data_IF_351101092350
#
_entry.id   IF_351101092350
#
_cell.length_a   1.000
_cell.length_b   1.000
_cell.length_c   1.000
_cell.angle_alpha   90.00
_cell.angle_beta   90.00
_cell.angle_gamma   90.00
#
_symmetry.space_group_name_H-M   'P 1'
#
loop_
_entity.id
_entity.type
_entity.pdbx_description
1 polymer ?
#
# COMPACT_ATOMS: atom_id res chain seq x y z
N UNK A 1 -54.11 -40.62 38.72
CA UNK A 1 -54.63 -41.11 40.12
C UNK A 1 -53.29 -42.85 40.46
N UNK A 2 -52.98 -43.36 41.50
CA UNK A 2 -52.38 -44.44 42.19
C UNK A 2 -51.05 -44.75 41.81
N UNK A 3 -50.13 -45.35 42.67
CA UNK A 3 -49.81 -45.40 43.87
C UNK A 3 -49.44 -47.21 43.80
N UNK A 4 -47.83 -47.56 43.71
CA UNK A 4 -48.07 -48.83 45.16
C UNK A 4 -48.00 -50.11 44.70
N UNK A 5 -46.36 -50.40 44.75
CA UNK A 5 -46.01 -51.62 45.06
C UNK A 5 -46.38 -52.62 46.07
N UNK A 6 -45.63 -53.93 46.18
CA UNK A 6 -44.52 -54.56 45.81
C UNK A 6 -44.61 -56.41 45.68
N UNK A 7 -43.72 -56.67 45.21
CA UNK A 7 -43.58 -58.50 46.02
C UNK A 7 -42.91 -59.44 45.77
N UNK A 8 -41.58 -59.47 46.57
CA UNK A 8 -40.90 -60.55 46.95
C UNK A 8 -39.25 -60.94 46.07
N UNK A 9 -38.16 -61.47 47.14
CA UNK A 9 -37.34 -62.20 46.88
C UNK A 9 -37.45 -63.63 46.90
N UNK A 10 -36.91 -64.44 46.47
CA UNK A 10 -35.52 -64.30 47.24
C UNK A 10 -33.60 -65.17 46.50
N UNK A 11 -32.81 -64.77 46.72
CA UNK A 11 -31.50 -65.81 47.68
C UNK A 11 -31.28 -66.94 46.92
N UNK A 12 -30.03 -66.97 47.01
CA UNK A 12 -29.21 -67.72 47.33
C UNK A 12 -27.57 -67.50 46.88
N UNK A 13 -27.18 -68.34 48.19
CA UNK A 13 -25.51 -67.63 48.57
C UNK A 13 -24.60 -68.93 47.56
N UNK A 14 -23.12 -68.18 47.26
CA UNK A 14 -22.32 -69.63 48.12
C UNK A 14 -21.01 -70.25 46.56
N UNK A 15 -20.09 -70.24 47.06
CA UNK A 15 -18.45 -71.14 46.71
C UNK A 15 -17.66 -70.36 46.21
N UNK A 16 -16.87 -70.12 46.92
CA UNK A 16 -15.43 -70.11 46.91
C UNK A 16 -14.97 -71.55 46.00
N UNK A 17 -13.95 -71.23 44.87
CA UNK A 17 -12.47 -71.87 44.85
C UNK A 17 -11.00 -71.27 45.06
N UNK A 18 -10.24 -71.40 45.07
CA UNK A 18 -9.17 -70.93 44.84
C UNK A 18 -8.45 -72.24 44.17
N UNK A 19 -7.55 -71.00 42.97
CA UNK A 19 -6.70 -71.40 42.13
C UNK A 19 -5.68 -70.69 41.64
N UNK A 20 -4.42 -71.09 42.40
CA UNK A 20 -3.38 -70.36 42.02
C UNK A 20 -2.79 -70.94 40.67
N UNK A 21 -1.73 -70.12 40.01
CA UNK A 21 -0.85 -70.26 38.59
C UNK A 21 -0.31 -69.21 38.11
N UNK A 22 0.77 -68.53 38.31
CA UNK A 22 1.59 -67.51 37.64
C UNK A 22 1.42 -67.35 35.97
N UNK A 23 2.00 -66.73 35.73
CA UNK A 23 2.61 -66.63 34.00
C UNK A 23 2.19 -65.22 33.32
N UNK A 24 3.43 -64.19 33.80
CA UNK A 24 3.59 -62.80 33.82
C UNK A 24 3.75 -62.62 31.76
N UNK A 25 2.45 -61.38 31.69
CA UNK A 25 2.20 -61.04 30.27
C UNK A 25 2.00 -59.48 30.31
N UNK A 26 3.24 -58.43 30.54
CA UNK A 26 3.11 -57.40 30.76
C UNK A 26 1.89 -56.47 29.28
N UNK A 27 0.70 -57.23 29.67
CA UNK A 27 -0.25 -56.58 28.47
C UNK A 27 -0.11 -55.20 28.59
N UNK A 28 0.13 -54.41 28.41
CA UNK A 28 -0.33 -52.85 27.70
C UNK A 28 -2.08 -52.42 28.09
N UNK A 29 -1.69 -52.67 29.45
CA UNK A 29 -3.17 -52.89 29.68
C UNK A 29 -3.76 -51.79 30.35
N UNK A 30 -4.36 -50.60 29.44
CA UNK A 30 -5.00 -49.58 29.54
C UNK A 30 -5.70 -49.74 30.22
N UNK A 31 -5.96 -49.54 32.05
CA UNK A 31 -6.30 -48.93 33.01
C UNK A 31 -8.11 -48.66 32.80
N UNK A 32 -8.74 -49.70 32.50
CA UNK A 32 -10.24 -48.76 32.21
C UNK A 32 -10.89 -48.54 33.29
N UNK A 33 -11.18 -47.54 33.78
CA UNK A 33 -12.35 -47.13 34.73
C UNK A 33 -13.56 -47.49 34.65
N UNK A 34 -14.71 -47.61 35.55
CA UNK A 34 -16.09 -48.00 35.73
C UNK A 34 -16.41 -46.47 35.91
N UNK A 35 -17.59 -45.86 35.00
CA UNK A 35 -17.62 -44.47 35.90
C UNK A 35 -19.37 -45.15 36.33
N UNK A 36 -19.99 -44.02 37.31
CA UNK A 36 -21.48 -44.60 37.94
C UNK A 36 -22.18 -44.58 37.15
N UNK A 37 -22.60 -45.35 36.25
CA UNK A 37 -23.66 -45.98 34.78
C UNK A 37 -23.28 -47.20 34.55
N UNK A 38 -21.75 -47.86 34.79
CA UNK A 38 -21.44 -48.84 34.03
C UNK A 38 -20.38 -48.77 32.44
N UNK A 39 -20.19 -47.51 32.56
CA UNK A 39 -19.53 -47.89 31.20
C UNK A 39 -17.79 -47.42 31.68
N UNK A 40 -17.33 -47.98 30.90
CA UNK A 40 -15.68 -48.17 31.10
C UNK A 40 -15.13 -46.76 30.27
N UNK A 41 -14.34 -46.48 30.90
CA UNK A 41 -14.13 -44.92 30.32
C UNK A 41 -12.16 -44.86 30.29
N UNK A 42 -11.39 -45.02 29.42
CA UNK A 42 -9.73 -45.18 29.94
C UNK A 42 -9.51 -44.12 30.85
N UNK A 43 -8.46 -44.68 32.17
CA UNK A 43 -8.01 -43.91 32.70
C UNK A 43 -6.94 -42.79 32.03
N UNK A 44 -7.06 -41.96 32.16
CA UNK A 44 -6.00 -40.94 31.83
C UNK A 44 -5.22 -41.33 33.37
N UNK A 45 -4.10 -41.54 33.35
CA UNK A 45 -3.00 -41.63 34.34
C UNK A 45 -1.97 -40.40 33.95
N UNK A 46 -1.66 -39.02 34.46
CA UNK A 46 -1.23 -38.05 34.57
C UNK A 46 0.45 -38.00 34.41
N UNK A 47 0.55 -39.39 34.74
CA UNK A 47 2.36 -39.50 34.87
C UNK A 47 2.10 -40.14 33.19
N UNK A 48 1.52 -41.42 32.54
CA UNK A 48 1.43 -41.39 31.22
C UNK A 48 1.42 -40.31 30.08
N UNK A 49 1.20 -38.85 30.44
CA UNK A 49 1.24 -37.70 29.91
C UNK A 49 2.93 -37.81 29.68
N UNK A 50 3.74 -38.06 28.89
CA UNK A 50 4.93 -37.62 28.57
C UNK A 50 5.32 -35.95 28.55
N UNK A 51 5.07 -35.37 29.58
CA UNK A 51 5.46 -33.74 29.88
C UNK A 51 6.01 -33.29 28.80
N UNK A 52 5.12 -32.38 27.78
CA UNK A 52 5.65 -32.01 26.14
C UNK A 52 5.61 -33.47 25.49
N UNK A 53 4.72 -33.74 24.11
CA UNK A 53 5.26 -34.27 23.22
C UNK A 53 6.81 -33.79 22.92
N UNK A 54 7.03 -34.80 22.47
CA UNK A 54 8.68 -34.57 22.06
C UNK A 54 8.25 -33.43 20.51
N UNK A 55 9.49 -32.45 21.22
CA UNK A 55 9.40 -31.58 19.32
C UNK A 55 9.34 -32.49 18.56
N UNK A 56 8.99 -32.68 17.24
CA UNK A 56 8.99 -32.95 16.05
C UNK A 56 10.31 -33.20 16.28
N UNK A 57 11.37 -34.46 15.55
CA UNK A 57 12.95 -34.28 15.00
C UNK A 57 13.09 -33.22 14.25
N UNK A 58 13.98 -32.30 14.26
CA UNK A 58 14.38 -31.14 13.56
C UNK A 58 15.29 -31.84 12.62
N UNK A 59 15.29 -31.42 10.50
CA UNK A 59 15.97 -31.87 9.75
C UNK A 59 16.91 -31.12 9.66
N UNK A 60 18.40 -31.28 9.58
CA UNK A 60 19.59 -30.21 9.67
C UNK A 60 19.79 -30.21 7.73
N UNK A 61 19.89 -29.28 7.39
CA UNK A 61 20.02 -28.90 6.06
C UNK A 61 21.15 -28.64 5.94
N UNK A 62 22.27 -28.88 4.96
CA UNK A 62 23.72 -28.62 4.61
C UNK A 62 23.66 -27.49 3.09
N UNK A 63 23.46 -26.44 3.22
CA UNK A 63 23.60 -25.48 2.53
C UNK A 63 24.71 -24.72 2.09
N UNK A 64 25.25 -24.81 0.76
CA UNK A 64 26.30 -24.35 0.08
C UNK A 64 26.09 -23.57 -0.35
N UNK A 65 27.03 -22.39 0.36
CA UNK A 65 27.01 -20.67 -0.56
C UNK A 65 28.22 -20.08 -0.53
N UNK A 66 28.68 -20.14 -2.16
CA UNK A 66 30.29 -19.85 -2.50
C UNK A 66 31.07 -21.24 -2.19
N UNK A 67 31.85 -21.11 -1.18
CA UNK A 67 32.95 -21.86 -0.50
C UNK A 67 32.32 -22.29 0.70
N UNK A 68 31.20 -21.91 1.18
CA UNK A 68 31.06 -22.17 2.82
C UNK A 68 29.47 -22.87 2.51
N UNK A 69 29.79 -23.97 3.71
CA UNK A 69 28.47 -24.69 4.35
C UNK A 69 27.94 -24.03 5.65
N UNK A 70 26.72 -23.78 5.01
CA UNK A 70 25.83 -23.54 6.56
C UNK A 70 25.01 -24.40 6.86
N UNK A 71 25.00 -25.18 7.88
CA UNK A 71 24.25 -25.87 8.27
C UNK A 71 22.99 -25.59 9.41
N UNK A 72 21.79 -25.89 8.74
CA UNK A 72 20.52 -25.05 9.28
C UNK A 72 19.72 -26.17 10.33
N UNK A 73 18.91 -26.34 11.18
CA UNK A 73 18.26 -27.16 11.86
C UNK A 73 17.62 -26.62 11.46
N UNK A 74 15.86 -26.99 10.96
CA UNK A 74 14.73 -26.66 10.44
C UNK A 74 13.62 -27.88 10.43
N UNK A 75 12.15 -27.96 11.03
CA UNK A 75 11.41 -28.55 10.97
C UNK A 75 10.76 -29.57 9.58
N UNK A 76 11.30 -30.93 9.45
CA UNK A 76 10.50 -31.19 8.40
C UNK A 76 9.69 -30.94 7.50
N UNK A 77 8.52 -30.23 8.42
CA UNK A 77 7.17 -29.65 7.71
C UNK A 77 7.21 -27.85 7.27
N UNK A 78 8.56 -27.90 7.40
CA UNK A 78 8.69 -26.43 7.06
C UNK A 78 9.10 -26.35 5.54
N UNK A 79 8.74 -24.99 5.10
CA UNK A 79 8.96 -24.42 3.37
C UNK A 79 9.92 -24.20 3.23
N UNK A 80 10.30 -24.31 1.90
CA UNK A 80 11.74 -23.53 1.18
C UNK A 80 11.76 -21.51 2.12
N UNK A 81 10.59 -21.72 1.99
CA UNK A 81 10.73 -19.92 2.33
C UNK A 81 10.80 -19.74 4.09
N UNK A 82 10.89 -20.52 4.54
CA UNK A 82 11.36 -20.55 6.10
C UNK A 82 12.57 -20.63 5.93
N UNK A 83 13.29 -21.73 5.35
CA UNK A 83 14.72 -22.29 5.28
C UNK A 83 15.17 -20.55 4.29
N UNK A 84 14.92 -20.00 3.61
CA UNK A 84 15.38 -19.24 2.79
C UNK A 84 15.33 -17.85 3.81
N UNK A 85 14.90 -17.89 4.61
CA UNK A 85 14.27 -16.93 5.91
C UNK A 85 15.81 -16.90 6.97
N UNK A 86 15.78 -18.26 7.24
CA UNK A 86 17.01 -18.89 8.38
C UNK A 86 18.08 -18.52 7.59
N UNK A 87 18.00 -18.54 6.44
CA UNK A 87 19.66 -18.25 5.58
C UNK A 87 20.51 -17.17 5.34
N UNK A 88 19.37 -16.12 5.67
CA UNK A 88 19.22 -15.09 5.03
C UNK A 88 19.97 -14.35 6.06
N UNK A 89 20.10 -14.73 7.39
CA UNK A 89 21.05 -14.44 8.88
C UNK A 89 22.49 -14.42 8.55
N UNK A 90 22.73 -16.17 8.44
CA UNK A 90 24.44 -16.31 7.71
C UNK A 90 25.07 -15.92 6.31
N UNK A 91 23.97 -15.54 5.69
CA UNK A 91 24.47 -15.74 3.84
C UNK A 91 24.38 -13.98 4.03
N UNK A 92 24.00 -13.30 4.41
CA UNK A 92 23.06 -11.88 4.13
C UNK A 92 22.62 -11.78 3.28
N UNK A 93 22.08 -12.60 2.81
CA UNK A 93 21.24 -12.86 1.10
C UNK A 93 19.90 -12.59 1.52
N UNK A 94 18.47 -11.68 0.88
CA UNK A 94 17.51 -11.30 1.39
C UNK A 94 16.70 -13.12 0.99
N UNK A 95 15.77 -13.11 1.31
CA UNK A 95 15.03 -14.34 1.46
C UNK A 95 14.58 -14.42 -0.22
N UNK A 96 14.02 -13.32 -0.93
CA UNK A 96 13.79 -13.06 -1.97
C UNK A 96 14.79 -13.23 -3.05
N UNK A 97 15.77 -12.74 -3.01
CA UNK A 97 16.61 -13.33 -3.74
C UNK A 97 18.07 -14.22 -4.19
N UNK A 98 17.49 -15.48 -2.87
CA UNK A 98 17.98 -16.53 -2.53
C UNK A 98 16.82 -17.84 -3.61
N UNK A 99 18.03 -18.22 -4.61
CA UNK A 99 17.32 -19.63 -5.61
C UNK A 99 18.62 -20.39 -4.86
N UNK A 100 17.51 -21.44 -4.30
CA UNK A 100 17.98 -23.01 -3.94
C UNK A 100 17.47 -23.90 -4.73
N UNK A 101 19.11 -24.88 -5.02
CA UNK A 101 18.93 -25.81 -5.40
C UNK A 101 19.14 -27.00 -4.70
N UNK A 102 17.91 -28.38 -5.19
CA UNK A 102 17.97 -29.32 -4.40
C UNK A 102 18.09 -30.45 -4.95
N UNK A 103 18.65 -31.47 -5.49
CA UNK A 103 18.72 -32.58 -6.33
C UNK A 103 19.09 -31.91 -7.86
N UNK A 104 19.94 -30.85 -8.14
CA UNK A 104 19.74 -30.31 -9.71
C UNK A 104 18.90 -29.47 -9.67
N UNK A 105 17.02 -29.39 -9.21
CA UNK A 105 16.66 -28.50 -9.11
C UNK A 105 15.78 -27.91 -8.30
N UNK A 106 15.75 -26.76 -9.03
CA UNK A 106 14.99 -25.26 -8.61
C UNK A 106 14.44 -25.73 -7.67
N UNK A 107 13.93 -24.78 -6.41
CA UNK A 107 13.05 -25.18 -5.00
C UNK A 107 12.08 -23.79 -5.53
N UNK A 108 10.29 -23.45 -5.71
CA UNK A 108 9.91 -22.99 -4.98
C UNK A 108 9.88 -22.20 -3.40
N UNK A 109 9.55 -21.62 -3.16
CA UNK A 109 9.39 -20.76 -1.86
C UNK A 109 7.98 -21.45 -1.02
N UNK A 110 6.84 -21.70 -1.85
CA UNK A 110 6.37 -22.24 -1.13
C UNK A 110 5.90 -23.89 -1.13
N UNK A 111 7.34 -24.17 -1.51
CA UNK A 111 7.06 -26.05 -1.52
C UNK A 111 7.91 -26.37 -0.33
N UNK A 112 7.29 -27.74 0.07
CA UNK A 112 7.46 -27.85 1.68
C UNK A 112 9.03 -29.09 1.64
N UNK A 113 10.00 -29.04 2.64
CA UNK A 113 10.92 -29.77 2.36
C UNK A 113 10.73 -31.34 2.43
N UNK A 114 9.92 -32.05 3.35
CA UNK A 114 8.90 -33.10 3.64
C UNK A 114 8.67 -33.46 2.06
N UNK A 115 8.02 -33.15 1.30
CA UNK A 115 7.07 -33.24 0.37
C UNK A 115 7.89 -33.26 -1.01
N UNK A 116 9.45 -32.39 -0.87
CA UNK A 116 10.41 -32.14 -1.54
C UNK A 116 11.31 -33.38 -1.48
N UNK A 117 11.30 -34.15 -0.28
CA UNK A 117 12.52 -35.08 0.17
C UNK A 117 13.14 -35.12 0.36
N UNK A 118 13.44 -34.21 1.38
CA UNK A 118 14.56 -32.99 2.10
C UNK A 118 14.21 -34.25 3.11
N UNK A 119 15.53 -34.86 3.53
CA UNK A 119 15.83 -35.98 4.88
C UNK A 119 16.88 -35.02 5.14
N UNK A 120 17.29 -35.60 6.77
CA UNK A 120 18.84 -35.33 8.03
C UNK A 120 20.00 -34.90 6.74
N UNK A 121 20.72 -34.29 7.03
CA UNK A 121 22.25 -33.74 6.40
C UNK A 121 21.84 -33.71 4.64
N UNK A 122 20.67 -33.52 3.95
CA UNK A 122 20.39 -33.69 2.76
C UNK A 122 21.38 -31.98 2.29
N UNK A 123 22.00 -32.02 1.38
CA UNK A 123 22.83 -31.12 0.51
C UNK A 123 21.96 -30.13 -0.35
N UNK A 124 22.37 -28.99 -0.51
CA UNK A 124 21.27 -27.99 -0.94
C UNK A 124 22.18 -26.94 -1.66
N UNK A 125 22.56 -26.20 -2.79
CA UNK A 125 23.14 -25.41 -3.22
C UNK A 125 21.77 -23.98 -3.08
N UNK A 126 22.69 -22.68 -2.68
CA UNK A 126 22.35 -21.18 -2.42
C UNK A 126 23.04 -20.35 -3.64
N UNK A 127 22.26 -19.85 -4.53
CA UNK A 127 22.65 -19.34 -5.58
C UNK A 127 22.15 -17.52 -5.73
N UNK A 128 23.00 -16.52 -5.56
CA UNK A 128 22.39 -15.15 -5.35
C UNK A 128 21.66 -15.38 -7.08
N UNK A 129 20.54 -14.58 -7.30
CA UNK A 129 19.77 -14.53 -7.89
C UNK A 129 19.62 -12.67 -8.40
N UNK A 130 20.75 -12.45 -9.35
CA UNK A 130 21.14 -10.93 -9.46
C UNK A 130 19.25 -10.51 -10.28
N UNK A 131 18.62 -11.37 -10.67
CA UNK A 131 17.74 -10.29 -11.11
C UNK A 131 16.47 -9.99 -10.39
N UNK A 132 16.28 -10.93 -9.47
CA UNK A 132 15.40 -11.26 -7.94
C UNK A 132 15.99 -9.64 -7.30
N UNK A 133 16.94 -9.95 -6.85
CA UNK A 133 17.75 -8.37 -6.33
C UNK A 133 17.22 -7.36 -7.27
N UNK A 134 17.58 -6.91 -8.23
CA UNK A 134 17.46 -5.60 -9.07
C UNK A 134 15.90 -5.32 -9.24
N UNK A 135 15.28 -6.22 -9.26
CA UNK A 135 13.78 -6.49 -9.13
C UNK A 135 13.16 -5.71 -8.05
N UNK A 136 14.00 -6.18 -6.73
CA UNK A 136 13.70 -5.97 -5.11
C UNK A 136 14.07 -4.34 -5.00
N UNK A 137 15.31 -3.98 -5.55
CA UNK A 137 15.56 -2.68 -5.51
C UNK A 137 14.79 -1.39 -6.42
N UNK A 138 14.02 -2.07 -7.50
CA UNK A 138 13.44 -1.44 -8.42
C UNK A 138 11.93 -0.90 -7.70
N UNK A 139 11.85 -2.13 -6.74
CA UNK A 139 10.45 -2.23 -6.05
C UNK A 139 10.45 -1.44 -4.97
N UNK A 140 11.28 -1.17 -4.29
CA UNK A 140 11.50 -0.75 -3.16
C UNK A 140 11.86 0.98 -4.09
N UNK A 141 12.51 0.88 -4.41
CA UNK A 141 12.63 2.67 -4.96
C UNK A 141 11.22 3.20 -5.55
N UNK A 142 10.55 2.28 -6.58
CA UNK A 142 8.79 3.01 -6.82
C UNK A 142 8.50 3.15 -5.61
N UNK A 143 8.04 2.04 -4.13
CA UNK A 143 7.35 2.48 -2.92
C UNK A 143 8.03 3.74 -2.14
N UNK A 144 9.20 4.11 -2.15
CA UNK A 144 10.15 4.98 -1.13
C UNK A 144 9.39 6.61 -2.27
N UNK A 145 9.25 6.36 -3.66
CA UNK A 145 8.74 7.64 -4.39
C UNK A 145 7.59 7.84 -4.28
N UNK A 146 6.21 6.75 -4.36
CA UNK A 146 5.04 6.85 -3.94
C UNK A 146 5.18 6.91 -2.54
N UNK A 147 5.90 6.82 -1.17
CA UNK A 147 5.87 7.24 0.08
C UNK A 147 6.37 8.77 0.25
N UNK A 148 7.12 9.08 -0.40
CA UNK A 148 7.79 10.33 -0.15
C UNK A 148 6.58 11.64 -0.79
N UNK A 149 5.95 10.91 -1.89
CA UNK A 149 4.75 11.88 -2.69
C UNK A 149 3.83 12.11 -1.32
N UNK A 150 3.24 10.54 -1.19
CA UNK A 150 2.20 11.08 0.08
C UNK A 150 2.49 11.43 1.40
N UNK A 151 3.78 11.37 1.84
CA UNK A 151 4.16 12.07 2.40
C UNK A 151 4.15 13.51 2.71
N UNK A 152 4.19 13.95 1.35
CA UNK A 152 4.80 15.28 1.00
C UNK A 152 3.08 15.99 0.85
N UNK A 153 2.10 15.63 0.47
CA UNK A 153 0.99 15.76 0.11
C UNK A 153 -0.11 15.90 1.30
N UNK A 154 -0.03 15.04 2.80
CA UNK A 154 -0.05 14.93 3.94
C UNK A 154 0.65 16.57 4.56
N UNK A 155 2.06 16.65 4.16
CA UNK A 155 2.17 17.08 5.10
C UNK A 155 1.78 18.73 4.16
N UNK A 156 1.56 18.91 3.09
CA UNK A 156 0.40 20.28 2.65
C UNK A 156 -0.78 20.42 2.96
N UNK A 157 -1.85 18.71 3.36
CA UNK A 157 -3.09 18.82 3.86
C UNK A 157 -3.22 19.36 5.28
N UNK A 158 -1.89 19.49 6.10
CA UNK A 158 -1.94 19.58 7.68
C UNK A 158 -2.05 21.20 7.47
N UNK A 159 -0.96 21.52 6.52
CA UNK A 159 -0.64 23.47 6.27
C UNK A 159 -2.10 23.44 5.73
N UNK A 160 -2.92 23.20 4.68
CA UNK A 160 -4.15 23.50 3.75
C UNK A 160 -5.29 23.50 5.40
N UNK A 161 -5.29 22.59 6.13
CA UNK A 161 -6.07 22.55 7.03
C UNK A 161 -6.10 23.99 7.98
N UNK A 162 -4.81 24.21 8.53
CA UNK A 162 -4.63 25.38 9.52
C UNK A 162 -4.97 26.39 8.19
N UNK A 163 -4.54 26.77 7.60
CA UNK A 163 -4.99 28.03 6.63
C UNK A 163 -6.49 27.76 6.49
N UNK A 164 -7.44 26.77 6.60
CA UNK A 164 -8.75 26.47 5.83
C UNK A 164 -9.89 26.96 7.78
N UNK A 165 -8.72 26.87 8.69
CA UNK A 165 -8.89 27.48 9.85
C UNK A 165 -9.50 29.01 9.95
N UNK A 166 -8.29 29.87 9.35
CA UNK A 166 -8.20 31.26 9.56
C UNK A 166 -9.28 31.65 8.45
N UNK A 167 -9.78 31.20 7.10
CA UNK A 167 -10.57 31.44 6.58
C UNK A 167 -11.88 31.16 7.39
N UNK A 168 -12.49 30.25 7.42
CA UNK A 168 -13.32 29.65 8.54
C UNK A 168 -13.43 31.18 9.70
N UNK A 169 -12.34 31.53 10.40
CA UNK A 169 -12.43 32.38 11.49
C UNK A 169 -12.69 33.84 10.52
N UNK A 170 -12.35 34.31 9.39
CA UNK A 170 -12.58 35.17 8.83
C UNK A 170 -14.22 35.88 8.48
N UNK A 171 -13.96 34.22 8.11
CA UNK A 171 -16.31 34.13 7.12
C UNK A 171 -16.88 34.29 9.14
N UNK A 172 -16.74 33.91 10.17
CA UNK A 172 -17.25 33.85 11.27
C UNK A 172 -17.43 35.78 11.63
N UNK A 173 -16.15 36.36 11.72
CA UNK A 173 -16.15 37.99 11.88
C UNK A 173 -16.97 38.22 10.59
N UNK A 174 -16.94 38.18 9.61
CA UNK A 174 -17.50 39.14 8.74
C UNK A 174 -19.26 38.57 8.98
N UNK A 175 -19.43 37.28 8.70
CA UNK A 175 -20.94 37.24 9.65
C UNK A 175 -21.25 38.10 10.50
N UNK A 176 -20.47 37.85 11.30
CA UNK A 176 -21.28 38.73 12.54
C UNK A 176 -21.24 40.32 12.36
N UNK A 177 -20.80 40.80 11.42
CA UNK A 177 -20.13 42.34 11.25
C UNK A 177 -19.13 42.85 11.02
N UNK A 178 -18.32 42.11 12.24
CA UNK A 178 -16.85 42.48 12.28
C UNK A 178 -16.22 42.74 11.19
N UNK A 179 -14.93 43.35 10.85
CA UNK A 179 -13.73 43.66 10.00
C UNK A 179 -12.81 43.14 9.81
N UNK A 180 -12.32 42.55 8.86
CA UNK A 180 -11.15 41.85 8.73
C UNK A 180 -9.80 42.41 8.11
N UNK A 181 -8.80 42.83 8.37
CA UNK A 181 -8.05 43.84 7.33
C UNK A 181 -7.72 43.05 6.30
N UNK A 182 -7.77 44.21 5.50
CA UNK A 182 -7.76 43.01 3.75
C UNK A 182 -6.57 42.96 3.03
N UNK A 183 -5.21 43.40 4.23
CA UNK A 183 -3.59 43.04 4.13
C UNK A 183 -4.09 41.14 4.70
N UNK A 184 -4.51 40.87 5.57
CA UNK A 184 -4.81 39.30 6.38
C UNK A 184 -5.72 38.54 5.20
N UNK A 185 -6.68 38.74 4.25
CA UNK A 185 -6.92 38.49 3.48
C UNK A 185 -6.58 37.63 2.28
N UNK A 186 -5.50 38.86 2.47
CA UNK A 186 -4.60 39.08 0.85
C UNK A 186 -3.16 37.53 1.07
N UNK A 187 -2.85 38.10 2.46
CA UNK A 187 -1.67 37.59 2.94
C UNK A 187 -2.60 35.58 3.08
N UNK A 188 -3.83 35.30 3.37
CA UNK A 188 -4.30 33.75 3.14
C UNK A 188 -4.36 33.29 1.77
N UNK A 189 -4.64 34.02 0.91
CA UNK A 189 -4.58 33.92 -0.79
C UNK A 189 -3.26 33.79 -0.71
N UNK A 190 -2.04 34.20 -0.69
CA UNK A 190 -0.92 34.09 -1.40
C UNK A 190 -0.47 32.66 -1.03
N UNK A 191 -0.79 32.14 0.63
CA UNK A 191 -0.16 31.27 1.41
C UNK A 191 -1.07 29.65 0.73
N UNK A 192 -2.07 30.07 0.55
CA UNK A 192 -3.34 29.09 -0.22
C UNK A 192 -2.58 28.86 -1.30
N UNK A 193 -2.64 29.98 -2.39
CA UNK A 193 -1.44 29.43 -4.03
C UNK A 193 0.03 29.57 -3.48
N UNK A 194 0.60 29.11 -2.68
CA UNK A 194 1.91 28.59 -2.22
C UNK A 194 1.56 27.05 -2.25
N UNK A 195 0.69 26.72 -1.31
CA UNK A 195 0.60 24.97 -1.39
C UNK A 195 -0.02 24.75 -2.12
N UNK A 196 -0.93 25.19 -3.40
CA UNK A 196 -1.72 25.04 -4.87
C UNK A 196 -0.17 24.26 -5.27
N UNK A 197 0.75 26.03 -5.58
CA UNK A 197 2.16 25.45 -6.57
C UNK A 197 2.94 24.17 -6.05
N UNK A 198 2.94 24.09 -4.86
CA UNK A 198 3.89 22.86 -4.03
C UNK A 198 2.55 21.65 -4.55
N UNK A 199 1.59 21.37 -4.52
CA UNK A 199 0.76 20.20 -5.10
C UNK A 199 0.78 19.76 -6.35
N UNK A 200 1.26 20.97 -7.08
CA UNK A 200 0.80 20.96 -8.86
C UNK A 200 2.85 20.01 -8.96
N UNK A 201 3.80 20.85 -8.50
CA UNK A 201 5.18 20.35 -8.12
C UNK A 201 5.17 18.47 -7.93
N UNK A 202 4.20 17.79 -7.28
CA UNK A 202 4.73 16.49 -6.86
C UNK A 202 4.14 15.75 -7.76
N UNK A 203 4.94 14.52 -8.44
CA UNK A 203 4.86 13.74 -9.13
C UNK A 203 4.13 12.49 -8.25
N UNK A 204 2.52 12.06 -8.74
CA UNK A 204 2.01 10.99 -7.82
C UNK A 204 1.39 10.38 -9.26
N UNK A 205 1.18 9.13 -8.58
CA UNK A 205 0.45 7.62 -9.35
C UNK A 205 -0.54 7.65 -8.62
N UNK A 206 -2.14 6.46 -9.03
CA UNK A 206 -2.70 5.75 -8.40
C UNK A 206 -3.91 6.53 -7.11
N UNK A 207 -3.52 6.04 -6.22
CA UNK A 207 -4.07 6.65 -5.03
C UNK A 207 -3.76 8.01 -4.62
N UNK A 208 -2.68 7.96 -4.44
CA UNK A 208 -1.49 9.32 -4.36
C UNK A 208 -1.94 10.33 -4.98
N UNK A 209 -2.74 9.84 -6.32
CA UNK A 209 -2.49 11.12 -7.26
C UNK A 209 -4.21 11.61 -6.86
N UNK A 210 -4.93 10.81 -6.42
CA UNK A 210 -6.46 11.31 -5.99
C UNK A 210 -6.37 11.75 -4.67
N UNK A 211 -5.49 11.70 -3.58
CA UNK A 211 -5.56 12.28 -2.41
C UNK A 211 -4.50 13.84 -3.16
N UNK A 212 -3.62 13.94 -4.01
CA UNK A 212 -3.61 15.38 -4.69
C UNK A 212 -4.44 16.51 -5.16
N UNK A 213 -5.33 15.48 -5.82
CA UNK A 213 -6.55 16.15 -6.42
C UNK A 213 -7.32 16.66 -4.90
N UNK A 214 -7.63 16.18 -4.27
CA UNK A 214 -8.42 16.41 -3.06
C UNK A 214 -7.60 17.84 -2.79
N UNK A 215 -6.59 17.81 -2.62
CA UNK A 215 -5.99 18.72 -1.60
C UNK A 215 -6.25 20.46 -2.65
N UNK A 216 -6.23 19.76 -4.07
CA UNK A 216 -6.03 21.17 -4.69
C UNK A 216 -7.48 21.70 -4.50
N UNK A 217 -8.24 20.35 -4.79
CA UNK A 217 -10.03 21.42 -4.68
C UNK A 217 -10.69 21.79 -3.53
N UNK A 218 -9.87 21.61 -2.35
CA UNK A 218 -9.90 22.20 -1.23
C UNK A 218 -8.94 23.26 -0.61
N UNK A 219 -7.99 23.24 -1.45
CA UNK A 219 -7.32 24.61 -1.83
C UNK A 219 -8.26 26.01 -2.81
N UNK A 220 -8.54 25.47 -3.48
CA UNK A 220 -9.52 26.33 -4.86
C UNK A 220 -10.95 26.42 -4.11
N UNK A 221 -11.38 25.89 -3.01
CA UNK A 221 -12.59 26.16 -2.29
C UNK A 221 -12.39 27.06 -1.91
N UNK A 222 -11.08 27.52 -0.56
CA UNK A 222 -11.04 27.98 0.31
C UNK A 222 -10.26 29.60 -0.50
N UNK A 223 -10.00 29.48 -1.26
CA UNK A 223 -9.50 30.76 -2.19
C UNK A 223 -10.86 31.35 -2.71
N UNK A 224 -11.63 31.08 -3.60
CA UNK A 224 -12.90 30.85 -3.91
C UNK A 224 -13.64 31.67 -2.44
N UNK A 225 -13.86 31.31 -1.25
CA UNK A 225 -14.66 31.99 -0.38
C UNK A 225 -13.75 32.81 0.30
N UNK A 226 -12.49 33.26 0.03
CA UNK A 226 -11.66 34.73 0.42
C UNK A 226 -11.98 35.48 -0.40
N UNK A 227 -12.14 35.02 -1.87
CA UNK A 227 -12.19 36.26 -2.98
C UNK A 227 -14.25 36.74 -2.42
N UNK A 228 -14.72 35.78 -2.08
CA UNK A 228 -16.25 36.15 -2.06
C UNK A 228 -15.88 37.39 -0.50
N UNK A 229 -15.20 36.73 0.21
CA UNK A 229 -15.28 37.85 1.90
C UNK A 229 -14.42 38.83 1.39
N UNK A 230 -13.69 38.88 1.00
CA UNK A 230 -12.90 40.25 0.27
C UNK A 230 -13.89 41.10 -0.61
N UNK A 231 -15.15 40.76 -0.77
CA UNK A 231 -16.36 41.48 -1.71
C UNK A 231 -17.01 41.96 -0.67
N UNK A 232 -17.42 41.06 -0.21
CA UNK A 232 -18.32 41.34 1.59
C UNK A 232 -17.64 42.43 2.13
N UNK A 233 -16.37 42.21 2.82
CA UNK A 233 -16.25 43.27 3.42
C UNK A 233 -15.38 44.28 3.07
N UNK A 234 -15.60 44.77 1.49
CA UNK A 234 -15.40 46.29 1.00
C UNK A 234 -16.74 46.26 1.09
N UNK A 235 -18.35 45.86 1.13
CA UNK A 235 -19.23 46.07 0.90
C UNK A 235 -19.59 47.03 2.40
N UNK A 236 -19.11 46.07 3.82
CA UNK A 236 -19.25 46.80 5.00
C UNK A 236 -18.57 48.18 5.35
N UNK A 237 -18.23 48.50 4.14
CA UNK A 237 -17.75 49.94 4.62
C UNK A 237 -18.77 51.23 4.12
N UNK A 238 -19.46 50.69 3.20
CA UNK A 238 -20.21 51.55 2.61
C UNK A 238 -21.62 51.99 3.17
N UNK A 239 -22.48 50.92 4.19
CA UNK A 239 -23.76 51.50 4.94
C UNK A 239 -23.38 52.13 6.04
N UNK A 240 -22.06 52.64 6.65
CA UNK A 240 -21.82 52.81 7.69
C UNK A 240 -21.75 54.88 7.80
N UNK A 241 -21.98 55.00 6.28
CA UNK A 241 -21.48 56.07 6.13
C UNK A 241 -22.71 57.14 5.66
N UNK A 242 -24.14 56.45 5.91
CA UNK A 242 -25.17 57.34 5.07
C UNK A 242 -25.95 57.09 6.32
N UNK A 243 -25.87 56.64 7.86
CA UNK A 243 -26.44 57.42 9.27
C UNK A 243 -25.96 58.88 9.11
N UNK A 244 -25.35 58.99 9.37
CA UNK A 244 -25.00 60.75 9.43
C UNK A 244 -24.79 61.87 8.57
N UNK A 245 -25.77 61.71 7.94
CA UNK A 245 -25.69 62.97 6.65
C UNK A 245 -27.23 63.35 6.80
N UNK A 246 -28.33 62.96 7.92
CA UNK A 246 -29.70 63.82 8.08
C UNK A 246 -30.03 64.34 8.93
N UNK A 247 -28.39 65.28 9.21
CA UNK A 247 -28.33 66.72 10.16
C UNK A 247 -27.88 67.80 9.72
N UNK A 248 -28.08 68.48 8.69
CA UNK A 248 -28.52 70.07 8.67
C UNK A 248 -28.52 70.24 7.55
N UNK A 249 -29.54 71.30 7.58
CA UNK A 249 -30.81 72.08 7.24
C UNK A 249 -30.19 72.89 6.41
N UNK A 250 -30.54 73.14 4.82
CA UNK A 250 -31.01 74.07 4.16
C UNK A 250 -29.89 75.42 4.05
N UNK A 251 -29.24 75.24 2.60
CA UNK A 251 -29.17 76.65 1.36
C UNK A 251 -28.99 76.17 0.23
N UNK A 252 -29.82 76.75 -0.55
CA UNK A 252 -30.63 76.82 -1.65
C UNK A 252 -29.14 77.82 -2.53
N UNK A 253 -29.04 77.23 -3.63
CA UNK A 253 -28.64 77.91 -5.03
C UNK A 253 -28.35 77.19 -6.33
N UNK A 254 -29.19 78.19 -7.04
CA UNK A 254 -29.35 77.43 -8.81
C UNK A 254 -28.29 77.14 -9.46
N UNK A 255 -28.59 76.26 -10.70
CA UNK A 255 -27.56 76.21 -11.78
C UNK A 255 -26.34 75.57 -11.84
N UNK A 256 -26.54 74.21 -12.97
CA UNK A 256 -26.71 74.45 -14.35
C UNK A 256 -27.02 73.02 -15.07
N UNK A 257 -27.50 72.88 -16.01
CA UNK A 257 -27.60 72.11 -17.19
C UNK A 257 -26.76 72.10 -17.99
N UNK A 258 -25.88 70.75 -18.41
CA UNK A 258 -25.56 69.85 -19.02
C UNK A 258 -25.73 68.84 -19.58
N UNK A 259 -26.04 68.38 -20.60
CA UNK A 259 -26.29 66.98 -21.20
C UNK A 259 -25.94 66.26 -21.93
N UNK A 260 -25.67 64.63 -21.89
CA UNK A 260 -24.64 63.98 -22.05
C UNK A 260 -24.10 63.59 -23.59
N UNK A 261 -22.50 63.20 -23.46
CA UNK A 261 -22.01 62.64 -24.56
C UNK A 261 -20.91 61.41 -24.43
N UNK A 262 -22.12 60.49 -25.08
CA UNK A 262 -20.65 58.90 -24.64
C UNK A 262 -19.03 59.15 -25.17
N UNK A 263 -18.64 58.08 -24.51
CA UNK A 263 -17.78 57.02 -25.44
C UNK A 263 -16.16 56.69 -24.33
N UNK A 264 -15.97 55.22 -24.58
CA UNK A 264 -15.09 54.31 -24.72
C UNK A 264 -14.22 54.19 -23.40
N UNK A 265 -14.41 53.10 -22.73
CA UNK A 265 -13.57 51.46 -23.49
C UNK A 265 -14.23 50.62 -22.14
N UNK A 266 -14.99 49.73 -22.78
CA UNK A 266 -14.73 48.45 -22.44
C UNK A 266 -13.75 47.22 -23.22
N UNK A 267 -13.00 46.44 -22.29
CA UNK A 267 -12.65 45.57 -23.37
C UNK A 267 -13.21 44.34 -22.49
N UNK A 268 -13.72 42.86 -22.79
CA UNK A 268 -13.89 42.11 -22.39
C UNK A 268 -13.14 41.13 -22.52
N UNK A 269 -12.40 40.63 -21.33
CA UNK A 269 -11.37 39.20 -21.31
C UNK A 269 -12.71 37.83 -21.66
N UNK A 270 -12.69 37.32 -22.28
CA UNK A 270 -14.14 36.28 -22.98
C UNK A 270 -12.94 35.10 -22.29
N UNK A 271 -13.44 34.58 -21.60
CA UNK A 271 -13.30 33.00 -20.85
C UNK A 271 -13.47 32.14 -21.56
N UNK A 272 -13.81 31.43 -23.05
CA UNK A 272 -14.58 30.52 -23.32
C UNK A 272 -14.27 29.26 -22.55
N UNK A 273 -15.66 28.61 -21.69
CA UNK A 273 -15.69 27.78 -21.80
C UNK A 273 -15.78 26.69 -22.57
N UNK A 274 -15.22 25.17 -22.85
CA UNK A 274 -15.57 24.19 -23.69
C UNK A 274 -16.08 23.10 -22.17
N UNK A 275 -17.31 23.17 -22.73
CA UNK A 275 -18.29 21.73 -22.06
C UNK A 275 -18.33 20.25 -23.47
N UNK A 276 -17.60 19.86 -23.20
CA UNK A 276 -18.10 18.67 -24.03
C UNK A 276 -19.12 17.53 -23.63
N UNK A 277 -20.50 17.87 -24.15
CA UNK A 277 -21.75 16.88 -23.54
C UNK A 277 -21.69 15.60 -24.40
N UNK A 278 -21.60 14.65 -23.92
CA UNK A 278 -21.99 13.20 -24.58
C UNK A 278 -23.55 13.03 -25.34
N UNK A 279 -24.00 12.82 -26.20
CA UNK A 279 -25.34 12.09 -26.51
C UNK A 279 -25.30 11.25 -27.06
N UNK A 280 -26.35 10.48 -26.23
CA UNK A 280 -26.65 9.08 -27.18
C UNK A 280 -27.82 8.97 -27.56
N UNK A 281 -28.13 7.94 -28.92
CA UNK A 281 -29.00 7.24 -29.20
C UNK A 281 -29.25 6.93 -30.91
N UNK A 282 -29.80 6.38 -31.58
CA UNK A 282 -29.36 4.65 -31.14
C UNK A 282 -29.20 3.92 -32.29
N UNK A 283 -29.00 2.62 -32.11
CA UNK A 283 -29.24 1.57 -33.55
C UNK A 283 -28.27 1.27 -34.34
N UNK A 284 -28.09 -0.57 -34.21
CA UNK A 284 -27.70 -1.56 -35.38
C UNK A 284 -26.54 -1.72 -35.72
N UNK A 285 -25.64 -2.62 -35.59
CA UNK A 285 -24.85 -3.09 -36.62
C UNK A 285 -25.22 -3.85 -38.33
N UNK A 286 -24.63 -4.90 -38.79
CA UNK A 286 -23.17 -5.24 -38.57
C UNK A 286 -22.23 -5.10 -39.83
N UNK A 287 -20.64 -5.57 -39.21
CA UNK A 287 -19.80 -6.02 -40.44
C UNK A 287 -18.97 -5.03 -41.36
N UNK A 288 -17.98 -5.18 -41.39
CA UNK A 288 -16.95 -6.13 -42.65
C UNK A 288 -15.31 -5.62 -42.19
N UNK A 289 -14.68 -6.58 -41.84
CA UNK A 289 -13.20 -6.82 -42.62
C UNK A 289 -12.66 -5.99 -43.68
N UNK A 290 -11.69 -5.35 -43.60
CA UNK A 290 -10.68 -5.58 -44.07
C UNK A 290 -9.08 -4.60 -44.58
N UNK A 291 -8.13 -5.53 -44.18
CA UNK A 291 -6.62 -5.14 -44.43
C UNK A 291 -6.43 -3.44 -44.94
N UNK A 292 -5.19 -3.30 -44.91
CA UNK A 292 -4.00 -2.89 -45.37
C UNK A 292 -3.02 -1.96 -45.27
N UNK A 293 -1.73 -2.02 -45.41
CA UNK A 293 -0.44 -1.54 -45.75
C UNK A 293 -0.12 -0.35 -45.01
N UNK A 294 1.25 0.23 -44.67
CA UNK A 294 2.44 -0.63 -45.00
C UNK A 294 3.49 -0.42 -44.09
N UNK A 295 4.58 -1.06 -43.55
CA UNK A 295 6.07 -0.35 -43.08
C UNK A 295 6.99 -0.38 -43.96
N UNK A 296 7.38 0.56 -44.45
CA UNK A 296 8.60 0.69 -45.22
C UNK A 296 10.20 -0.13 -44.92
N UNK A 297 10.42 -1.14 -45.45
CA UNK A 297 11.86 -2.28 -45.87
C UNK A 297 12.93 -1.28 -45.95
N UNK A 298 13.72 -0.84 -45.13
CA UNK A 298 15.09 -0.67 -45.64
C UNK A 298 16.30 -1.78 -45.80
N UNK A 299 16.58 -1.46 -47.33
CA UNK A 299 17.27 -3.08 -48.01
C UNK A 299 18.51 -3.19 -47.77
N UNK A 300 19.27 -4.05 -47.35
CA UNK A 300 20.46 -4.45 -47.55
C UNK A 300 21.21 -4.51 -49.02
N UNK A 301 22.11 -4.01 -49.58
CA UNK A 301 23.19 -4.62 -50.32
C UNK A 301 24.30 -4.95 -49.69
N UNK A 302 24.71 -5.73 -50.73
CA UNK A 302 25.72 -6.72 -50.55
C UNK A 302 27.66 -6.38 -50.54
N UNK A 303 28.29 -6.59 -50.03
CA UNK A 303 29.87 -6.89 -50.77
C UNK A 303 30.25 -6.37 -51.68
N UNK A 304 32.12 -5.93 -51.63
CA UNK A 304 33.06 -7.06 -52.54
C UNK A 304 34.24 -6.00 -52.23
N UNK A 305 35.61 -7.52 -51.87
CA UNK A 305 37.12 -7.76 -51.95
C UNK A 305 37.68 -6.95 -50.80
N UNK A 306 38.71 -7.40 -50.13
CA UNK A 306 39.55 -7.12 -49.18
C UNK A 306 40.96 -6.77 -50.44
N UNK A 307 42.11 -6.38 -50.59
CA UNK A 307 43.05 -6.74 -50.28
C UNK A 307 43.85 -6.61 -49.20
N UNK A 308 45.04 -7.47 -48.30
CA UNK A 308 45.82 -7.31 -47.15
C UNK A 308 46.92 -6.02 -47.13
N UNK A 309 47.34 -5.32 -46.09
CA UNK A 309 48.68 -5.11 -46.29
C UNK A 309 48.79 -4.56 -44.91
N UNK A 310 49.82 -5.14 -43.80
CA UNK A 310 50.49 -4.77 -42.95
C UNK A 310 50.47 -2.84 -42.41
N UNK A 311 50.41 -2.72 -41.21
CA UNK A 311 51.13 -1.62 -40.24
C UNK A 311 50.56 -1.85 -38.74
N UNK A 312 52.08 -1.66 -38.00
CA UNK A 312 51.83 -1.49 -36.44
C UNK A 312 51.52 0.05 -36.51
N UNK A 313 50.87 0.31 -35.08
CA UNK A 313 51.19 1.39 -33.82
C UNK A 313 49.54 1.17 -33.10
N UNK A 314 50.17 1.45 -31.75
CA UNK A 314 49.34 1.79 -30.73
C UNK A 314 48.14 2.48 -30.81
N UNK A 315 46.71 2.52 -30.00
CA UNK A 315 46.06 3.99 -29.40
C UNK A 315 45.13 2.53 -28.53
N UNK A 316 45.14 3.33 -27.53
CA UNK A 316 44.45 3.24 -26.24
C UNK A 316 42.89 3.38 -26.17
N UNK A 317 42.19 2.38 -25.92
CA UNK A 317 40.53 2.44 -25.55
C UNK A 317 40.21 3.77 -24.68
N UNK A 318 38.89 4.43 -24.76
CA UNK A 318 38.94 5.50 -24.14
C UNK A 318 38.24 4.59 -22.40
N UNK A 319 38.83 5.27 -21.51
CA UNK A 319 38.32 4.93 -20.16
C UNK A 319 36.86 6.24 -19.88
N UNK A 320 35.79 5.52 -19.91
CA UNK A 320 33.95 6.77 -19.67
C UNK A 320 34.55 6.80 -17.60
N UNK A 321 34.30 7.80 -17.32
CA UNK A 321 34.49 8.26 -16.43
C UNK A 321 33.31 8.49 -15.47
N UNK A 322 32.46 7.77 -14.54
CA UNK A 322 30.79 8.05 -14.15
C UNK A 322 31.37 9.08 -12.99
N UNK A 323 31.59 10.31 -13.24
CA UNK A 323 31.57 11.21 -11.74
C UNK A 323 29.88 11.79 -11.66
N UNK A 324 30.05 10.93 -9.97
CA UNK A 324 28.63 11.63 -9.44
C UNK A 324 28.14 13.10 -9.31
N UNK A 325 26.82 13.28 -9.25
CA UNK A 325 26.38 14.84 -9.08
C UNK A 325 25.95 14.59 -7.61
N UNK A 326 26.20 15.50 -6.93
CA UNK A 326 25.74 15.62 -5.73
C UNK A 326 24.41 16.90 -5.91
#
# INVERSE_FOLDING_TARGET
MMRNKPTNLPATNGGRVSGAGGGGRESGGHDWEMRPGGMLVQKRNPESDPVGAKPPPMVRVRVKYGSVYHEISISPHASFGELKKMLSGPTGIHHQDQKLMYKDKERDSKAFLDVSGVKDKSKMVLIEDPISQEKRFLEMRKIAKTEKASKAISDISLEVDRLGGRVSAFEMVIKKGGKVAEKDLVTVIELLMNELIKLDGIVAEGDVKLQRKMQVKRVQNYVEALDVLKVKNSMANGQQKQSSRQRLATIQEHRQEQKPIQSLMDMPINYKQRKQEIEEEPGAGPNLMDSSTKWETFDHHTATTTPLSSANNHAIPPRFNWEFFD
#
